data_IF_274898760490
#
_entry.id   IF_274898760490
#
_cell.length_a   1.000
_cell.length_b   1.000
_cell.length_c   1.000
_cell.angle_alpha   90.00
_cell.angle_beta   90.00
_cell.angle_gamma   90.00
#
_symmetry.space_group_name_H-M   'P 1'
#
loop_
_entity.id
_entity.type
_entity.pdbx_description
1 polymer ?
#
# COMPACT_ATOMS: atom_id res chain seq x y z
N UNK A 1 6.96 2.28 8.11
CA UNK A 1 5.53 1.92 8.15
C UNK A 1 5.66 0.66 9.49
N UNK A 2 6.44 -0.01 9.26
CA UNK A 2 6.31 -1.51 10.48
C UNK A 2 6.36 -0.63 11.98
N UNK A 3 7.03 0.66 12.06
CA UNK A 3 7.19 1.63 13.39
C UNK A 3 5.30 1.40 14.02
N UNK A 4 4.72 1.63 12.46
CA UNK A 4 3.38 2.12 13.24
C UNK A 4 2.55 1.01 13.50
N UNK A 5 2.88 -0.34 12.85
CA UNK A 5 2.60 -1.59 13.28
C UNK A 5 2.97 -1.79 14.51
N UNK A 6 4.16 -1.20 15.23
CA UNK A 6 4.54 -1.56 16.19
C UNK A 6 5.55 -3.12 15.87
N UNK A 7 5.74 -3.12 14.69
CA UNK A 7 6.47 -4.39 14.25
C UNK A 7 8.32 -4.45 15.02
N UNK A 8 8.99 -4.67 15.33
CA UNK A 8 10.89 -4.89 14.94
C UNK A 8 10.98 -5.36 13.64
N UNK A 9 12.53 -4.93 13.54
CA UNK A 9 13.09 -5.12 12.19
C UNK A 9 12.43 -6.64 11.92
N UNK A 10 12.81 -7.83 13.12
CA UNK A 10 12.86 -9.29 13.51
C UNK A 10 11.23 -9.79 12.95
N UNK A 11 10.59 -9.26 13.63
CA UNK A 11 8.62 -9.45 13.62
C UNK A 11 8.53 -9.11 11.90
N UNK A 12 9.24 -7.89 11.53
CA UNK A 12 8.91 -8.12 10.46
C UNK A 12 9.42 -9.19 8.84
N UNK A 13 10.70 -9.40 9.51
CA UNK A 13 11.24 -10.43 8.46
C UNK A 13 10.49 -11.73 8.32
N UNK A 14 9.95 -12.17 9.84
CA UNK A 14 9.17 -13.24 10.23
C UNK A 14 7.93 -13.13 9.08
N UNK A 15 7.05 -12.08 9.64
CA UNK A 15 6.07 -11.80 8.93
C UNK A 15 5.59 -11.71 7.73
N UNK A 16 6.78 -11.10 6.95
CA UNK A 16 6.95 -11.08 5.11
C UNK A 16 7.94 -11.85 4.66
N UNK A 17 8.22 -12.77 5.14
CA UNK A 17 8.87 -14.18 4.89
C UNK A 17 10.27 -13.71 4.10
N UNK A 18 10.80 -12.77 4.90
CA UNK A 18 12.27 -12.00 4.33
C UNK A 18 13.44 -12.47 5.63
N UNK A 19 14.43 -12.11 5.23
CA UNK A 19 15.54 -12.84 6.34
C UNK A 19 15.80 -11.00 6.93
N UNK A 20 15.92 -10.57 8.35
CA UNK A 20 16.36 -9.54 9.01
C UNK A 20 17.21 -8.80 8.31
N UNK A 21 18.48 -8.77 7.99
CA UNK A 21 19.37 -8.64 6.86
C UNK A 21 18.60 -7.43 5.75
N UNK A 22 17.78 -7.91 5.21
CA UNK A 22 17.02 -7.43 4.29
C UNK A 22 16.07 -6.55 4.39
N UNK A 23 15.60 -6.51 5.67
CA UNK A 23 15.11 -5.37 6.25
C UNK A 23 15.67 -4.64 6.81
N UNK A 24 16.92 -4.64 7.25
CA UNK A 24 17.72 -3.67 7.63
C UNK A 24 18.10 -3.18 6.49
N UNK A 25 18.31 -3.80 5.04
CA UNK A 25 19.15 -3.19 4.08
C UNK A 25 18.17 -1.95 3.48
N UNK A 26 16.90 -2.16 3.49
CA UNK A 26 15.32 -1.31 3.49
C UNK A 26 15.40 0.21 4.20
N UNK A 27 15.40 -0.06 5.71
CA UNK A 27 15.69 0.63 6.33
C UNK A 27 17.30 1.86 6.40
N UNK A 28 17.84 1.02 6.10
CA UNK A 28 19.42 1.84 5.32
C UNK A 28 19.29 2.75 4.35
N UNK A 29 18.35 2.89 3.34
CA UNK A 29 18.48 3.22 2.24
C UNK A 29 19.35 2.28 1.61
N UNK A 30 19.66 1.28 1.33
CA UNK A 30 20.69 -0.03 0.68
C UNK A 30 20.10 -0.44 -0.31
N UNK A 31 18.68 -0.66 -0.11
CA UNK A 31 18.13 -1.74 -0.88
C UNK A 31 16.60 -1.03 -1.24
N UNK A 32 15.88 -0.45 -2.67
CA UNK A 32 14.57 -0.13 -2.51
C UNK A 32 13.90 -1.07 -1.68
N UNK A 33 12.96 -0.87 -0.98
CA UNK A 33 11.58 -1.53 -0.60
C UNK A 33 11.17 -2.27 -2.09
N UNK A 34 10.53 -3.20 -2.22
CA UNK A 34 9.78 -4.00 -3.20
C UNK A 34 8.47 -3.18 -3.05
N UNK A 35 7.60 -2.91 -4.26
CA UNK A 35 6.31 -2.94 -4.39
C UNK A 35 5.22 -3.11 -3.62
N UNK A 36 5.69 -5.04 -3.77
CA UNK A 36 4.89 -5.70 -3.36
C UNK A 36 4.72 -5.77 -1.69
N UNK A 37 6.32 -5.64 -1.40
CA UNK A 37 6.12 -5.76 0.74
C UNK A 37 5.83 -4.67 0.50
N UNK A 38 5.69 -3.04 -0.09
CA UNK A 38 5.26 -1.76 0.69
C UNK A 38 3.51 -2.02 0.52
N UNK A 39 2.78 -2.41 -0.28
CA UNK A 39 1.86 -2.77 -0.92
C UNK A 39 0.93 -3.28 0.45
N UNK A 40 1.81 -5.01 0.76
CA UNK A 40 1.35 -5.65 1.72
C UNK A 40 1.63 -4.89 3.18
N UNK A 41 2.32 -4.19 3.68
CA UNK A 41 2.63 -2.90 4.50
C UNK A 41 2.00 -2.06 5.42
N UNK A 42 0.88 -1.31 3.76
CA UNK A 42 0.20 -0.38 3.61
C UNK A 42 -1.52 -1.05 3.98
N UNK A 43 -1.47 -2.00 3.52
CA UNK A 43 -2.73 -2.88 3.57
C UNK A 43 -2.79 -3.44 4.97
N UNK A 44 -1.70 -4.15 5.84
CA UNK A 44 -1.51 -4.39 7.29
C UNK A 44 -2.55 -3.65 8.18
N UNK A 45 -1.56 -2.06 7.84
CA UNK A 45 -1.80 -0.77 8.77
C UNK A 45 -3.00 -0.27 8.58
N UNK A 46 -3.46 -0.25 7.61
CA UNK A 46 -5.09 -0.68 7.07
C UNK A 46 -6.10 -1.07 7.71
N UNK A 47 -6.10 -2.18 8.15
CA UNK A 47 -6.91 -3.11 8.83
C UNK A 47 -6.39 -2.79 10.35
N UNK A 48 -5.62 -2.52 10.86
CA UNK A 48 -5.42 -1.93 11.79
C UNK A 48 -5.95 -0.11 12.55
N UNK A 49 -6.18 0.37 11.39
CA UNK A 49 -6.69 1.31 11.66
C UNK A 49 -7.85 2.00 10.71
N UNK A 50 -8.76 1.66 10.16
CA UNK A 50 -9.80 1.52 8.87
C UNK A 50 -9.64 3.21 8.89
N UNK A 51 -10.33 3.50 7.73
CA UNK A 51 -10.39 4.67 7.34
C UNK A 51 -11.97 4.85 7.76
N UNK A 52 -12.92 5.37 8.72
CA UNK A 52 -13.80 5.83 9.08
C UNK A 52 -14.81 6.73 8.29
N UNK A 53 -14.00 7.63 8.03
CA UNK A 53 -14.51 9.01 7.14
C UNK A 53 -13.69 9.11 5.95
N UNK A 54 -14.19 8.47 4.88
CA UNK A 54 -13.63 9.06 3.52
C UNK A 54 -13.78 9.74 3.10
N UNK A 55 -15.17 10.84 3.54
CA UNK A 55 -15.29 12.34 2.76
C UNK A 55 -13.78 13.07 3.86
N UNK A 56 -13.45 13.48 4.56
CA UNK A 56 -12.49 14.21 5.43
C UNK A 56 -10.97 13.66 4.89
N UNK A 57 -11.00 12.18 4.36
CA UNK A 57 -9.96 11.97 4.01
C UNK A 57 -9.73 12.04 2.17
N UNK A 58 -11.22 12.21 1.09
CA UNK A 58 -10.71 13.06 -0.06
C UNK A 58 -10.92 14.60 0.17
N UNK A 59 -11.03 15.30 1.38
CA UNK A 59 -11.02 16.82 1.35
C UNK A 59 -9.29 16.36 1.41
N UNK A 60 -8.96 16.24 2.25
CA UNK A 60 -7.08 16.11 2.85
C UNK A 60 -6.48 16.23 1.54
N UNK A 61 -6.68 14.73 0.89
CA UNK A 61 -6.05 14.52 -0.58
C UNK A 61 -6.33 15.34 -1.33
N UNK A 62 -7.33 16.11 -1.74
CA UNK A 62 -7.49 17.71 -2.44
C UNK A 62 -6.68 18.39 -2.16
N UNK A 63 -6.41 18.54 -0.55
CA UNK A 63 -5.24 19.61 -0.16
C UNK A 63 -4.24 19.39 -0.74
N UNK A 64 -3.62 18.18 -0.56
CA UNK A 64 -2.34 17.17 -1.16
C UNK A 64 -2.12 17.57 -2.16
N UNK A 65 -3.30 17.28 -3.40
CA UNK A 65 -3.10 16.80 -4.49
C UNK A 65 -2.02 17.80 -5.54
N UNK A 66 -1.30 17.63 -5.84
CA UNK A 66 -0.39 18.66 -6.95
C UNK A 66 -0.96 18.96 -8.12
N UNK A 67 -2.13 18.63 -8.62
CA UNK A 67 -2.92 18.48 -10.10
C UNK A 67 -3.91 17.29 -9.63
N UNK A 68 -5.14 17.74 -10.38
CA UNK A 68 -6.41 16.84 -9.88
C UNK A 68 -5.72 15.45 -10.85
N UNK A 69 -6.01 14.83 -10.20
CA UNK A 69 -6.04 13.09 -11.07
C UNK A 69 -6.63 13.42 -12.18
N UNK A 70 -6.02 13.05 -13.18
CA UNK A 70 -7.09 12.37 -14.61
C UNK A 70 -7.47 10.71 -13.94
N UNK A 71 -8.96 10.42 -13.87
CA UNK A 71 -9.54 9.61 -13.95
C UNK A 71 -9.21 8.28 -14.46
N UNK A 72 -8.55 7.60 -14.20
CA UNK A 72 -8.20 6.18 -14.60
C UNK A 72 -9.26 5.69 -15.30
N UNK A 73 -9.69 5.80 -16.77
CA UNK A 73 -10.84 4.71 -17.32
C UNK A 73 -10.73 3.87 -16.70
N UNK A 74 -11.42 3.30 -15.56
CA UNK A 74 -12.01 1.44 -15.60
C UNK A 74 -13.38 1.49 -16.08
N UNK A 75 -13.16 0.57 -17.48
CA UNK A 75 -13.97 0.45 -18.98
C UNK A 75 -14.21 -1.00 -18.08
N UNK A 76 -15.05 -1.65 -17.37
CA UNK A 76 -15.39 -2.96 -17.34
C UNK A 76 -15.63 -3.46 -18.53
N UNK A 77 -14.95 -5.24 -19.48
CA UNK A 77 -15.61 -5.27 -20.56
C UNK A 77 -15.88 -6.61 -20.01
N UNK A 78 -18.23 -6.91 -20.43
CA UNK A 78 -18.24 -8.01 -20.27
C UNK A 78 -17.75 -9.30 -21.34
N UNK A 79 -17.18 -10.22 -20.80
CA UNK A 79 -16.22 -11.22 -21.93
C UNK A 79 -17.42 -12.57 -21.39
N UNK A 80 -18.63 -12.68 -22.27
CA UNK A 80 -19.26 -13.86 -21.92
C UNK A 80 -19.77 -13.88 -20.71
N UNK A 81 -19.23 -14.60 -20.00
CA UNK A 81 -19.74 -15.00 -18.05
C UNK A 81 -18.71 -14.00 -17.53
N UNK A 82 -17.52 -13.84 -17.99
CA UNK A 82 -16.72 -13.29 -17.14
C UNK A 82 -16.52 -12.13 -17.60
N UNK A 83 -15.98 -11.35 -16.17
CA UNK A 83 -15.71 -9.67 -16.20
C UNK A 83 -14.28 -9.52 -16.68
N UNK A 84 -13.99 -9.01 -17.66
CA UNK A 84 -12.30 -8.92 -18.04
C UNK A 84 -12.29 -6.94 -17.55
N UNK A 85 -10.76 -7.12 -17.50
CA UNK A 85 -9.98 -5.99 -16.36
C UNK A 85 -10.39 -4.46 -16.73
N UNK A 86 -10.01 -3.78 -15.72
CA UNK A 86 -9.81 -2.72 -15.89
C UNK A 86 -8.48 -1.62 -16.16
N UNK A 87 -8.12 -1.09 -17.01
CA UNK A 87 -7.20 -0.37 -17.61
C UNK A 87 -6.75 0.62 -16.70
#
# INVERSE_FOLDING_TARGET
>A
MRKWLGWSGQDTAERLGFTPEHVSRWENDKVAISETADKLLRSLARVREPIDDHAAWDEELGRLAKADPEPLPLTMVRDGLTWAQAA
#
